data_IF_031533019599
#
_entry.id   IF_031533019599
#
_cell.length_a   1.000
_cell.length_b   1.000
_cell.length_c   1.000
_cell.angle_alpha   90.00
_cell.angle_beta   90.00
_cell.angle_gamma   90.00
#
_symmetry.space_group_name_H-M   'P 1'
#
loop_
_entity.id
_entity.type
_entity.pdbx_description
1 polymer ?
#
# COMPACT_ATOMS: atom_id res chain seq x y z
N UNK A 1 -3.92 34.92 -10.92
CA UNK A 1 -3.08 33.93 -12.89
C UNK A 1 -3.78 32.99 -12.90
N UNK A 2 -4.69 33.25 -14.20
CA UNK A 2 -5.18 31.67 -14.98
C UNK A 2 -4.06 31.18 -15.22
N UNK A 3 -3.26 30.02 -14.93
CA UNK A 3 -2.31 28.97 -15.95
C UNK A 3 -3.39 28.85 -16.92
N UNK A 4 -2.88 29.11 -18.32
CA UNK A 4 -3.25 28.80 -19.51
C UNK A 4 -2.61 27.26 -20.00
N UNK A 5 -2.80 26.10 -19.11
CA UNK A 5 -2.70 25.07 -19.37
C UNK A 5 -3.77 23.97 -20.61
N UNK A 6 -3.25 24.18 -21.97
CA UNK A 6 -3.73 23.62 -22.49
C UNK A 6 -3.91 21.82 -22.51
N UNK A 7 -4.68 21.39 -22.92
CA UNK A 7 -5.17 19.40 -22.68
C UNK A 7 -4.13 19.27 -24.10
N UNK A 8 -3.39 17.96 -23.52
CA UNK A 8 -2.64 17.51 -24.76
C UNK A 8 -2.87 16.45 -25.00
N UNK A 9 -4.26 16.37 -26.62
CA UNK A 9 -4.87 15.22 -26.65
C UNK A 9 -4.46 13.38 -27.31
N UNK A 10 -3.06 13.95 -27.47
CA UNK A 10 -2.12 13.24 -27.88
C UNK A 10 -1.21 12.39 -26.91
N UNK A 11 -1.73 12.84 -25.39
CA UNK A 11 -1.47 12.22 -24.01
C UNK A 11 -2.51 12.14 -22.82
N UNK A 12 -4.03 11.82 -23.78
CA UNK A 12 -4.49 11.54 -22.66
C UNK A 12 -5.32 10.41 -23.27
N UNK A 13 -5.62 9.88 -22.23
CA UNK A 13 -6.15 8.42 -22.25
C UNK A 13 -7.26 8.04 -21.08
N UNK A 14 -8.35 7.33 -21.60
CA UNK A 14 -9.51 7.04 -20.64
C UNK A 14 -9.10 5.09 -20.34
N UNK A 15 -10.00 5.28 -19.30
CA UNK A 15 -9.88 3.69 -18.52
C UNK A 15 -11.04 3.43 -17.94
N UNK A 16 -11.95 2.52 -18.34
CA UNK A 16 -13.08 2.26 -17.43
C UNK A 16 -12.77 1.15 -16.69
N UNK A 17 -13.38 1.36 -15.58
CA UNK A 17 -13.11 0.72 -14.53
C UNK A 17 -14.17 -0.76 -14.78
N UNK A 18 -13.84 -1.50 -14.49
CA UNK A 18 -15.22 -2.59 -14.37
C UNK A 18 -14.69 -3.90 -13.51
N UNK A 19 -16.46 -4.22 -13.24
CA UNK A 19 -16.61 -5.26 -11.38
C UNK A 19 -16.41 -6.54 -12.48
N UNK A 20 -15.83 -7.60 -11.95
CA UNK A 20 -15.39 -8.56 -12.92
C UNK A 20 -16.42 -10.05 -13.18
N UNK A 21 -17.96 -9.37 -12.81
CA UNK A 21 -19.13 -9.88 -13.06
C UNK A 21 -20.31 -9.02 -13.88
N UNK A 22 -19.32 -8.41 -14.59
CA UNK A 22 -20.17 -7.01 -15.43
C UNK A 22 -20.33 -7.57 -17.07
N UNK A 23 -20.81 -8.27 -17.85
CA UNK A 23 -20.88 -8.69 -19.16
C UNK A 23 -20.86 -8.17 -19.94
N UNK A 24 -21.95 -6.41 -19.64
CA UNK A 24 -22.51 -6.03 -20.80
C UNK A 24 -22.34 -4.51 -20.01
N UNK A 25 -21.49 -3.78 -20.17
CA UNK A 25 -21.28 -2.62 -20.31
C UNK A 25 -20.60 -2.29 -21.83
N UNK A 26 -22.32 -1.74 -22.25
CA UNK A 26 -21.72 -0.91 -23.70
C UNK A 26 -19.86 -0.80 -23.96
N UNK A 27 -18.98 -1.18 -24.40
CA UNK A 27 -17.46 -0.84 -24.57
C UNK A 27 -17.51 0.21 -25.54
N UNK A 28 -17.54 1.50 -25.34
CA UNK A 28 -17.22 2.92 -26.09
C UNK A 28 -15.82 2.44 -26.01
N UNK A 29 -15.21 2.42 -27.24
CA UNK A 29 -13.68 2.09 -27.64
C UNK A 29 -12.81 3.15 -28.02
N UNK A 30 -13.75 4.29 -28.15
CA UNK A 30 -13.36 5.44 -28.37
C UNK A 30 -14.09 6.67 -27.68
N UNK A 31 -13.81 7.78 -26.82
CA UNK A 31 -14.25 9.27 -26.84
C UNK A 31 -14.25 10.35 -27.42
N UNK A 32 -15.25 11.15 -28.09
CA UNK A 32 -14.78 12.00 -28.60
C UNK A 32 -14.55 13.17 -28.17
N UNK A 33 -14.02 13.68 -28.32
CA UNK A 33 -13.80 15.54 -27.92
C UNK A 33 -13.10 16.74 -28.39
N UNK A 34 -14.33 17.15 -28.35
CA UNK A 34 -13.99 18.19 -29.62
C UNK A 34 -14.26 17.36 -30.78
N UNK A 35 -12.79 17.59 -31.46
CA UNK A 35 -12.57 17.09 -32.99
C UNK A 35 -11.60 15.68 -32.88
N UNK A 36 -11.11 15.33 -31.65
CA UNK A 36 -10.66 14.51 -31.50
C UNK A 36 -10.91 13.44 -30.88
N UNK A 37 -9.98 11.37 -31.45
CA UNK A 37 -10.81 10.90 -30.74
C UNK A 37 -9.61 10.33 -29.91
N UNK A 38 -10.32 10.69 -27.84
CA UNK A 38 -9.40 9.31 -26.99
C UNK A 38 -9.95 8.02 -27.08
N UNK A 39 -8.47 7.30 -26.85
CA UNK A 39 -8.50 5.79 -27.05
C UNK A 39 -8.63 5.29 -25.51
N UNK A 40 -9.44 4.48 -25.52
CA UNK A 40 -9.25 3.89 -24.56
C UNK A 40 -8.16 2.82 -24.27
N UNK A 41 -7.75 2.42 -23.17
CA UNK A 41 -6.53 1.56 -22.27
C UNK A 41 -7.17 0.56 -21.14
N UNK A 42 -6.63 -0.41 -21.29
CA UNK A 42 -6.90 -1.10 -20.28
C UNK A 42 -5.38 -1.15 -18.68
N UNK A 43 -4.65 -0.13 -19.05
CA UNK A 43 -3.29 -0.02 -18.24
C UNK A 43 -3.32 1.12 -18.60
N UNK A 44 -2.73 1.81 -17.29
CA UNK A 44 -2.27 3.31 -17.36
C UNK A 44 -1.40 3.36 -16.13
N UNK A 45 0.01 4.38 -16.49
CA UNK A 45 0.87 4.27 -15.71
C UNK A 45 0.68 5.81 -14.81
N UNK A 46 0.20 5.88 -13.93
CA UNK A 46 -0.33 7.11 -13.12
C UNK A 46 0.51 7.25 -12.05
N UNK A 47 1.88 8.63 -11.78
CA UNK A 47 2.81 8.71 -10.47
C UNK A 47 3.39 7.64 -10.24
N UNK A 48 3.98 6.68 -11.20
CA UNK A 48 4.83 5.55 -10.86
C UNK A 48 3.81 4.35 -10.34
N UNK A 49 2.44 4.52 -10.33
CA UNK A 49 1.51 3.39 -10.27
C UNK A 49 1.10 2.66 -11.95
N UNK A 50 1.03 1.35 -11.72
CA UNK A 50 0.62 0.93 -12.77
C UNK A 50 -0.57 0.57 -12.64
N UNK A 51 -1.77 1.02 -13.09
CA UNK A 51 -3.33 0.85 -12.78
C UNK A 51 -4.06 0.18 -13.85
N UNK A 52 -4.46 -1.49 -13.62
CA UNK A 52 -5.34 -1.72 -14.87
C UNK A 52 -6.89 -1.68 -14.28
N UNK A 53 -7.64 -1.53 -15.30
CA UNK A 53 -9.16 -1.69 -15.24
C UNK A 53 -10.16 -2.96 -14.30
N UNK A 54 -9.84 -3.44 -13.61
CA UNK A 54 -10.00 -4.63 -12.62
C UNK A 54 -9.58 -4.03 -11.33
N UNK A 55 -8.67 -3.46 -11.36
CA UNK A 55 -7.60 -3.09 -10.02
C UNK A 55 -7.35 -4.30 -9.13
N UNK A 56 -6.70 -4.95 -10.13
CA UNK A 56 -6.12 -6.26 -9.62
C UNK A 56 -4.72 -6.01 -9.24
N UNK A 57 -4.01 -5.15 -9.37
CA UNK A 57 -2.44 -4.75 -9.25
C UNK A 57 -1.11 -5.59 -9.57
N UNK A 58 -2.08 -6.48 -10.13
CA UNK A 58 -0.71 -7.90 -10.80
C UNK A 58 0.28 -7.02 -11.28
N UNK A 59 -0.08 -6.10 -12.30
CA UNK A 59 0.97 -5.11 -13.58
C UNK A 59 1.98 -4.26 -12.62
N UNK A 60 1.23 -4.08 -11.31
CA UNK A 60 2.14 -3.08 -10.45
C UNK A 60 3.19 -4.24 -10.25
N UNK A 61 2.19 -4.79 -8.96
CA UNK A 61 3.47 -6.22 -8.57
C UNK A 61 4.62 -6.85 -9.43
N UNK A 62 4.36 -7.00 -10.99
CA UNK A 62 5.24 -7.15 -12.24
C UNK A 62 5.80 -6.50 -11.77
N UNK A 63 5.87 -4.99 -12.07
CA UNK A 63 6.71 -3.92 -12.26
C UNK A 63 7.85 -3.87 -11.51
N UNK A 64 7.13 -4.18 -10.01
CA UNK A 64 7.73 -3.51 -9.08
C UNK A 64 8.75 -4.71 -8.91
N UNK A 65 8.14 -6.23 -8.65
CA UNK A 65 9.35 -7.41 -8.57
C UNK A 65 10.39 -7.29 -9.48
N UNK A 66 10.06 -6.73 -10.91
CA UNK A 66 11.16 -6.64 -12.19
C UNK A 66 11.99 -5.65 -11.39
N UNK A 67 11.40 -4.69 -10.92
CA UNK A 67 12.66 -3.45 -10.57
C UNK A 67 13.75 -3.74 -9.23
N UNK A 68 12.74 -5.12 -8.53
CA UNK A 68 13.69 -4.94 -7.45
C UNK A 68 14.27 -6.08 -7.65
N UNK A 69 14.53 -7.29 -8.25
CA UNK A 69 15.22 -8.47 -8.78
C UNK A 69 16.30 -8.04 -8.90
N UNK A 70 16.78 -6.85 -9.68
CA UNK A 70 18.45 -6.94 -9.93
C UNK A 70 18.98 -6.28 -8.96
N UNK A 71 18.53 -5.66 -7.67
CA UNK A 71 18.90 -4.86 -6.36
C UNK A 71 19.23 -6.01 -5.80
N UNK A 72 18.54 -6.96 -5.55
CA UNK A 72 18.68 -8.71 -4.93
C UNK A 72 19.97 -9.56 -5.31
N UNK A 73 19.85 -9.33 -6.72
CA UNK A 73 20.96 -9.80 -7.21
C UNK A 73 22.47 -9.03 -7.49
N UNK A 74 22.29 -7.65 -6.95
CA UNK A 74 23.45 -6.86 -6.41
C UNK A 74 23.75 -7.46 -5.36
N UNK A 75 22.87 -7.08 -4.06
CA UNK A 75 23.26 -7.37 -2.78
C UNK A 75 23.63 -8.58 -2.39
N UNK A 76 23.58 -10.05 -3.28
CA UNK A 76 24.55 -10.99 -3.43
C UNK A 76 26.04 -10.94 -4.05
N UNK A 77 26.47 -10.29 -4.75
CA UNK A 77 27.40 -10.19 -5.37
C UNK A 77 28.33 -9.00 -4.79
N UNK A 78 28.05 -8.48 -4.25
CA UNK A 78 29.01 -7.04 -3.48
C UNK A 78 29.26 -7.63 -1.74
N UNK A 79 27.63 -9.07 -1.13
CA UNK A 79 28.20 -9.27 -0.30
C UNK A 79 29.52 -9.95 0.07
N UNK A 80 30.33 -9.89 -0.31
CA UNK A 80 31.80 -10.37 0.48
C UNK A 80 32.66 -8.79 0.53
N UNK A 81 32.09 -7.90 -0.26
CA UNK A 81 33.07 -6.74 -0.38
C UNK A 81 32.96 -5.72 0.69
N UNK A 82 31.55 -5.44 1.21
CA UNK A 82 30.64 -4.21 1.91
C UNK A 82 30.25 -4.84 2.91
N UNK A 83 30.31 -4.19 4.09
CA UNK A 83 29.83 -4.27 5.79
C UNK A 83 28.03 -4.65 5.55
N UNK A 84 27.91 -5.02 6.47
CA UNK A 84 26.14 -4.78 6.96
C UNK A 84 25.72 -3.35 6.82
N UNK A 85 26.12 -3.32 7.67
CA UNK A 85 25.63 -1.04 7.50
C UNK A 85 25.11 -1.01 5.92
N UNK A 86 26.39 -0.77 5.41
CA UNK A 86 26.48 -0.10 3.85
C UNK A 86 25.49 -1.13 2.89
N UNK A 87 25.39 -2.46 2.93
CA UNK A 87 24.48 -2.86 2.29
C UNK A 87 22.65 -3.08 2.66
N UNK A 88 22.75 -2.75 3.89
CA UNK A 88 20.99 -2.32 4.74
C UNK A 88 21.25 -0.79 4.54
N UNK A 89 22.06 -0.39 3.99
CA UNK A 89 21.86 1.54 3.57
C UNK A 89 20.99 0.92 2.02
N UNK A 90 21.69 0.16 1.33
CA UNK A 90 21.57 0.00 -0.02
C UNK A 90 20.02 -0.47 -0.04
N UNK A 91 20.11 -1.68 0.81
CA UNK A 91 18.68 -2.48 0.88
C UNK A 91 17.68 -0.87 1.06
N UNK A 92 17.65 -0.26 2.11
CA UNK A 92 16.54 0.93 2.01
C UNK A 92 16.51 1.89 1.12
N UNK A 93 17.48 2.24 0.12
CA UNK A 93 17.62 2.93 -0.83
C UNK A 93 17.12 2.50 -2.05
N UNK A 94 17.26 1.21 -2.78
CA UNK A 94 16.53 0.88 -3.78
C UNK A 94 15.70 -0.33 -3.48
N UNK A 95 15.18 -1.24 -2.71
CA UNK A 95 14.49 -2.07 -2.35
C UNK A 95 13.38 -1.97 -1.50
N UNK A 96 13.71 -1.27 -0.10
CA UNK A 96 12.40 -0.62 0.64
C UNK A 96 11.73 0.34 0.16
N UNK A 97 12.18 1.72 0.15
CA UNK A 97 11.70 2.37 -1.26
C UNK A 97 10.73 1.89 -2.07
N UNK A 98 10.96 1.55 -2.94
CA UNK A 98 9.88 0.92 -4.06
C UNK A 98 8.91 0.04 -3.35
N UNK A 99 9.21 -1.14 -2.07
CA UNK A 99 7.75 -1.91 -1.43
C UNK A 99 7.10 -1.12 -0.72
N UNK A 100 7.44 0.50 -0.58
CA UNK A 100 6.98 1.30 0.49
C UNK A 100 5.93 2.51 0.02
N UNK A 101 6.54 2.61 -1.20
CA UNK A 101 6.00 3.66 -2.57
C UNK A 101 4.59 3.29 -3.29
N UNK A 102 3.85 4.32 -2.30
CA UNK A 102 2.76 4.80 -2.20
C UNK A 102 1.48 3.24 -2.12
N UNK A 103 2.50 2.23 -1.29
CA UNK A 103 1.58 0.79 -0.71
C UNK A 103 0.29 0.95 0.00
N UNK A 104 -0.01 2.05 0.42
CA UNK A 104 -1.50 2.07 0.99
C UNK A 104 -2.41 1.66 0.31
N UNK A 105 -2.30 2.04 -1.10
CA UNK A 105 -2.92 2.09 -2.20
C UNK A 105 -2.94 0.61 -3.02
N UNK A 106 -1.97 -0.02 -3.40
CA UNK A 106 -2.08 -1.04 -3.64
C UNK A 106 -1.73 -1.98 -3.05
N UNK A 107 -1.14 -2.11 -1.75
CA UNK A 107 -1.54 -3.15 -0.46
C UNK A 107 -2.64 -4.17 -0.59
N UNK A 108 -4.00 -3.81 -1.25
CA UNK A 108 -5.41 -4.80 -1.60
C UNK A 108 -4.93 -5.68 -2.52
N UNK A 109 -3.72 -5.91 -3.29
CA UNK A 109 -3.42 -6.80 -4.08
C UNK A 109 -3.41 -8.38 -3.50
N UNK A 110 -3.79 -9.39 -4.13
CA UNK A 110 -3.93 -10.67 -3.91
C UNK A 110 -2.55 -10.96 -2.93
N UNK A 111 -2.55 -11.93 -1.85
CA UNK A 111 -1.98 -12.94 -1.11
C UNK A 111 -1.01 -13.37 -1.79
N UNK A 112 -1.29 -13.51 -2.87
CA UNK A 112 -0.06 -14.43 -3.94
C UNK A 112 0.75 -13.71 -4.34
N UNK A 113 0.02 -12.22 -4.77
CA UNK A 113 1.31 -10.87 -5.24
C UNK A 113 2.23 -10.32 -4.12
N UNK A 114 1.44 -10.71 -2.89
CA UNK A 114 2.06 -9.84 -1.18
C UNK A 114 3.38 -11.30 -1.06
N UNK A 115 3.09 -12.58 -1.67
CA UNK A 115 4.38 -13.61 -0.88
C UNK A 115 5.22 -13.31 -2.47
N UNK A 116 5.30 -13.31 -2.96
CA UNK A 116 6.33 -12.70 -4.19
C UNK A 116 7.09 -11.89 -3.74
N UNK A 117 6.33 -10.98 -3.48
CA UNK A 117 7.77 -9.46 -2.80
C UNK A 117 8.05 -9.65 -1.72
N UNK A 118 7.72 -10.65 -0.50
CA UNK A 118 8.26 -10.72 0.42
C UNK A 118 9.15 -12.03 0.31
N UNK A 119 9.09 -13.25 -0.87
CA UNK A 119 10.10 -13.68 -1.04
C UNK A 119 11.68 -13.18 -1.59
N UNK A 120 11.17 -11.84 -2.22
CA UNK A 120 12.23 -11.26 -2.87
C UNK A 120 13.10 -10.08 -1.53
N UNK A 121 12.04 -9.89 -0.49
CA UNK A 121 12.49 -9.12 0.40
C UNK A 121 13.74 -9.92 1.39
N UNK A 122 12.71 -11.47 1.62
CA UNK A 122 13.54 -12.53 2.56
C UNK A 122 14.89 -12.77 1.86
N UNK A 123 15.08 -12.85 0.56
CA UNK A 123 15.97 -12.67 -0.35
C UNK A 123 17.63 -12.14 0.12
N UNK A 124 17.06 -10.82 0.05
CA UNK A 124 17.63 -9.65 0.52
C UNK A 124 18.51 -9.63 1.89
N UNK A 125 17.42 -9.24 2.94
CA UNK A 125 18.21 -9.87 4.17
C UNK A 125 18.92 -11.02 4.01
N UNK A 126 18.71 -11.85 3.52
CA UNK A 126 19.52 -13.62 3.78
C UNK A 126 20.68 -12.92 3.10
N UNK A 127 20.63 -12.48 2.16
CA UNK A 127 22.37 -11.58 1.91
C UNK A 127 23.05 -10.73 2.35
N UNK A 128 22.13 -9.98 3.35
CA UNK A 128 22.78 -8.67 4.37
C UNK A 128 23.25 -9.37 5.17
N UNK A 129 22.25 -10.48 6.17
CA UNK A 129 22.56 -10.97 7.20
C UNK A 129 23.46 -12.51 7.28
N UNK A 130 23.67 -12.57 5.54
CA UNK A 130 24.89 -13.72 5.32
C UNK A 130 24.25 -14.88 6.09
N UNK A 131 23.09 -15.45 6.19
CA UNK A 131 22.29 -16.23 6.57
C UNK A 131 22.10 -17.17 5.05
N UNK A 132 22.22 -18.74 5.57
CA UNK A 132 21.71 -19.65 4.63
C UNK A 132 20.37 -19.43 3.66
N UNK A 133 20.05 -19.82 2.57
CA UNK A 133 19.00 -19.66 1.98
C UNK A 133 17.63 -20.01 2.63
N UNK A 134 18.14 -21.47 3.11
CA UNK A 134 16.85 -21.98 3.52
C UNK A 134 16.25 -21.63 4.97
N UNK A 135 16.93 -20.43 5.66
CA UNK A 135 16.90 -19.92 7.03
C UNK A 135 15.39 -19.58 6.83
N UNK A 136 14.37 -20.26 8.00
CA UNK A 136 13.34 -19.32 8.02
C UNK A 136 12.55 -18.08 8.04
N UNK A 137 11.54 -17.45 7.40
CA UNK A 137 11.23 -16.03 7.55
C UNK A 137 11.45 -15.56 8.77
N UNK A 138 10.50 -16.30 9.90
CA UNK A 138 11.04 -15.89 11.37
C UNK A 138 11.81 -15.16 11.79
N UNK A 139 13.11 -15.77 11.30
CA UNK A 139 13.93 -15.69 11.91
C UNK A 139 14.97 -14.14 11.23
N UNK A 140 14.13 -13.53 10.32
CA UNK A 140 14.67 -12.42 9.19
C UNK A 140 14.23 -11.24 9.46
N UNK A 141 13.22 -10.83 10.85
CA UNK A 141 12.44 -9.88 10.92
C UNK A 141 12.26 -9.61 12.22
N UNK A 142 12.56 -8.48 12.51
CA UNK A 142 12.70 -7.93 14.36
C UNK A 142 11.63 -6.92 14.15
N UNK A 143 11.21 -5.97 15.44
CA UNK A 143 10.75 -4.55 15.13
C UNK A 143 11.72 -3.43 14.84
N UNK A 144 12.67 -3.76 14.77
CA UNK A 144 13.21 -2.91 13.68
C UNK A 144 13.83 -3.00 11.74
N UNK A 145 13.32 -3.81 11.14
CA UNK A 145 12.95 -4.63 9.93
C UNK A 145 11.97 -5.40 9.90
N UNK A 146 10.54 -4.82 9.68
CA UNK A 146 9.83 -5.28 9.45
C UNK A 146 9.59 -6.21 7.51
N UNK A 147 8.62 -7.41 8.17
CA UNK A 147 8.35 -7.97 6.79
C UNK A 147 7.46 -7.77 5.71
N UNK A 148 6.96 -8.20 4.88
CA UNK A 148 6.30 -6.80 3.69
C UNK A 148 5.01 -7.11 4.03
N UNK A 149 4.72 -8.37 4.35
CA UNK A 149 2.91 -8.34 4.80
C UNK A 149 2.94 -7.30 5.65
N UNK A 150 3.60 -7.83 6.97
CA UNK A 150 3.57 -6.46 8.11
C UNK A 150 3.61 -5.42 7.47
N UNK A 151 4.49 -4.73 6.66
CA UNK A 151 4.76 -3.61 6.32
C UNK A 151 3.47 -3.12 5.69
N UNK A 152 2.54 -3.72 4.84
CA UNK A 152 1.43 -3.84 4.14
C UNK A 152 0.26 -3.16 5.60
N UNK A 153 0.19 -4.02 6.23
CA UNK A 153 -0.42 -3.74 7.59
C UNK A 153 -0.29 -2.26 8.09
N UNK A 154 1.13 -1.78 8.10
CA UNK A 154 2.07 -0.59 9.14
C UNK A 154 1.72 0.16 8.70
N UNK A 155 1.83 0.22 6.75
CA UNK A 155 1.72 1.71 6.28
C UNK A 155 -0.45 2.26 6.27
N UNK A 156 -1.34 1.20 5.94
CA UNK A 156 -2.01 1.37 6.10
C UNK A 156 -2.92 2.12 7.35
N UNK A 157 -2.77 1.46 8.18
CA UNK A 157 -2.44 2.65 9.84
C UNK A 157 -2.29 3.61 9.86
N UNK A 158 -1.10 3.71 9.18
CA UNK A 158 -0.14 5.20 9.52
C UNK A 158 -0.91 5.92 8.49
N UNK A 159 -0.90 5.40 7.56
CA UNK A 159 -1.84 6.22 6.64
C UNK A 159 -3.41 6.64 6.86
N UNK A 160 -4.48 5.99 7.92
CA UNK A 160 -5.31 6.11 8.28
C UNK A 160 -5.24 7.29 9.61
N UNK A 161 -3.91 7.24 10.53
CA UNK A 161 -3.95 8.13 11.57
C UNK A 161 -3.32 9.26 10.75
N UNK A 162 -2.83 9.60 9.97
CA UNK A 162 -2.24 10.97 9.37
C UNK A 162 -3.50 11.69 8.88
N UNK A 163 -4.58 10.87 7.85
CA UNK A 163 -5.93 11.38 8.40
C UNK A 163 -6.14 11.83 9.37
N UNK A 164 -6.38 11.02 10.75
CA UNK A 164 -6.88 11.68 11.30
C UNK A 164 -6.36 12.81 12.37
N UNK A 165 -4.85 12.56 12.32
CA UNK A 165 -4.22 13.89 12.63
C UNK A 165 -4.58 15.19 11.76
N UNK A 166 -5.21 15.20 10.82
CA UNK A 166 -5.21 16.12 9.52
C UNK A 166 -3.64 16.79 8.98
N UNK A 167 -3.13 15.57 9.05
CA UNK A 167 -1.78 15.54 8.36
C UNK A 167 -1.80 15.46 6.84
N UNK A 168 -2.72 14.90 6.27
CA UNK A 168 -3.29 13.93 4.53
C UNK A 168 -4.78 15.04 4.49
N UNK A 169 -5.03 15.56 3.81
CA UNK A 169 -6.13 16.43 3.04
C UNK A 169 -6.32 15.30 2.06
N UNK A 170 -7.76 14.61 2.76
CA UNK A 170 -8.16 13.56 1.95
C UNK A 170 -9.66 14.41 1.58
N UNK A 171 -10.76 13.83 0.25
CA UNK A 171 -11.94 14.23 0.82
C UNK A 171 -13.19 13.06 1.35
N UNK A 172 -12.28 12.12 1.74
CA UNK A 172 -13.38 11.33 2.51
C UNK A 172 -12.87 11.59 3.92
N UNK A 173 -14.43 12.24 5.11
CA UNK A 173 -14.49 11.96 6.19
C UNK A 173 -14.46 10.93 6.62
N UNK A 174 -13.73 10.65 8.00
CA UNK A 174 -13.64 9.89 8.80
C UNK A 174 -14.17 9.91 9.47
N UNK A 175 -15.23 9.41 10.05
CA UNK A 175 -16.54 9.74 10.80
C UNK A 175 -16.25 8.51 12.36
N UNK A 176 -16.30 9.25 13.63
CA UNK A 176 -16.29 7.88 14.56
C UNK A 176 -17.77 7.71 14.49
N UNK A 177 -17.77 6.59 15.71
CA UNK A 177 -19.17 6.38 16.06
C UNK A 177 -19.67 6.92 16.90
N UNK A 178 -19.12 7.77 17.98
CA UNK A 178 -19.94 9.55 18.74
C UNK A 178 -20.28 10.46 17.85
N UNK A 179 -19.76 10.80 16.59
CA UNK A 179 -20.36 12.11 15.61
C UNK A 179 -22.10 11.71 15.33
N UNK A 180 -22.54 10.83 15.42
CA UNK A 180 -23.71 10.41 15.04
C UNK A 180 -24.66 10.52 16.46
N UNK A 181 -24.31 9.65 17.43
CA UNK A 181 -25.33 8.99 18.04
C UNK A 181 -25.62 9.94 19.72
N UNK A 182 -24.47 11.08 19.78
CA UNK A 182 -24.49 11.55 21.22
C UNK A 182 -24.24 10.79 22.34
N UNK A 183 -23.63 9.58 22.30
CA UNK A 183 -23.84 8.58 22.90
C UNK A 183 -22.62 8.28 23.22
N UNK A 184 -21.98 8.11 24.67
CA UNK A 184 -20.56 7.87 24.59
C UNK A 184 -20.62 5.97 25.26
N UNK A 185 -20.50 5.54 23.97
CA UNK A 185 -20.17 3.90 24.67
C UNK A 185 -18.34 3.46 24.28
N UNK A 186 -18.03 2.34 25.07
CA UNK A 186 -17.57 1.73 24.65
C UNK A 186 -16.52 1.58 22.89
N UNK A 187 -17.54 2.08 22.53
CA UNK A 187 -17.05 2.03 20.69
C UNK A 187 -16.96 2.97 20.07
N UNK A 188 -17.34 3.99 21.28
CA UNK A 188 -17.72 6.30 21.01
C UNK A 188 -16.34 6.01 19.80
N UNK A 189 -15.35 6.26 20.19
CA UNK A 189 -13.71 6.56 19.88
C UNK A 189 -13.40 5.66 18.43
N UNK A 190 -14.43 4.71 18.19
CA UNK A 190 -13.15 4.07 16.60
C UNK A 190 -14.04 4.96 15.92
N UNK A 191 -13.42 4.32 14.71
CA UNK A 191 -14.09 4.77 13.03
C UNK A 191 -15.21 4.24 12.72
N UNK A 192 -15.97 4.73 11.93
CA UNK A 192 -16.82 3.81 11.62
C UNK A 192 -16.31 3.41 10.10
N UNK A 193 -17.23 1.98 10.22
CA UNK A 193 -16.72 1.02 8.95
C UNK A 193 -17.66 1.34 7.98
N UNK A 194 -17.21 1.97 6.83
CA UNK A 194 -18.30 1.67 5.91
C UNK A 194 -19.10 0.42 5.08
N UNK A 195 -20.29 0.09 5.08
CA UNK A 195 -20.89 -0.77 4.66
C UNK A 195 -20.61 -0.89 3.01
N UNK A 196 -20.03 -2.12 3.03
CA UNK A 196 -20.23 -3.04 1.36
C UNK A 196 -20.23 -4.14 1.54
N UNK A 197 -21.30 -4.60 0.62
CA UNK A 197 -22.11 -6.22 -0.13
C UNK A 197 -20.87 -6.65 -0.56
N UNK A 198 -19.78 -5.81 -1.17
CA UNK A 198 -19.18 -6.53 -1.88
C UNK A 198 -17.73 -7.19 -1.74
N UNK A 199 -17.58 -8.24 -1.59
CA UNK A 199 -15.74 -9.04 -1.48
C UNK A 199 -14.43 -7.92 -1.85
N UNK A 200 -14.78 -7.64 -2.98
CA UNK A 200 -13.77 -6.20 -3.48
C UNK A 200 -13.65 -5.21 -3.05
N UNK A 201 -14.73 -4.54 -2.80
CA UNK A 201 -14.99 -3.57 -1.95
C UNK A 201 -14.48 -2.99 0.03
N UNK A 202 -14.68 -4.70 0.26
CA UNK A 202 -14.21 -4.65 1.81
C UNK A 202 -12.73 -4.86 1.40
N UNK A 203 -11.99 -5.20 0.32
CA UNK A 203 -10.78 -5.31 0.49
C UNK A 203 -10.04 -3.83 -0.47
N UNK A 204 -11.07 -2.53 0.02
CA UNK A 204 -10.87 -1.56 -0.16
C UNK A 204 -10.07 -0.94 0.86
N UNK A 205 -9.27 0.17 0.28
CA UNK A 205 -8.27 1.22 1.91
C UNK A 205 -8.75 1.22 2.91
N UNK A 206 -9.70 1.96 2.52
CA UNK A 206 -10.68 2.69 3.76
C UNK A 206 -11.53 1.50 4.47
N UNK A 207 -11.83 0.08 3.99
CA UNK A 207 -12.55 -0.23 4.59
C UNK A 207 -11.63 -1.51 5.66
N UNK A 208 -10.80 -2.02 4.44
CA UNK A 208 -9.48 -2.47 5.86
C UNK A 208 -8.84 -1.76 6.59
N UNK A 209 -8.24 -0.65 5.56
CA UNK A 209 -7.73 0.09 6.92
C UNK A 209 -8.46 0.61 7.95
N UNK A 210 -9.78 0.91 7.78
CA UNK A 210 -10.46 1.01 9.36
C UNK A 210 -10.84 0.31 10.24
N UNK A 211 -10.76 -1.23 9.55
CA UNK A 211 -10.94 -2.38 10.03
C UNK A 211 -9.69 -2.67 11.06
N UNK A 212 -8.35 -2.57 10.11
CA UNK A 212 -7.23 -2.54 10.78
C UNK A 212 -6.79 -1.41 11.78
N UNK A 213 -7.29 -0.19 11.95
CA UNK A 213 -6.90 0.82 12.56
C UNK A 213 -7.66 0.64 13.78
N UNK A 214 -8.89 0.17 14.40
CA UNK A 214 -9.78 -0.05 14.97
C UNK A 214 -9.08 -1.04 15.80
N UNK A 215 -9.17 -2.15 14.94
CA UNK A 215 -8.43 -3.38 15.78
C UNK A 215 -6.89 -2.86 16.89
N UNK A 216 -6.00 -2.10 16.06
CA UNK A 216 -4.97 -1.55 16.46
C UNK A 216 -5.28 -0.78 18.01
N UNK A 217 -6.22 0.16 17.77
CA UNK A 217 -6.54 1.09 18.69
C UNK A 217 -7.32 0.14 20.10
N UNK A 218 -8.32 -0.81 19.66
CA UNK A 218 -9.03 -1.61 20.77
C UNK A 218 -7.51 -2.49 21.81
N UNK A 219 -6.50 -2.75 21.27
CA UNK A 219 -5.62 -3.74 21.64
C UNK A 219 -4.65 -2.50 22.47
N UNK A 220 -4.34 -1.15 21.98
CA UNK A 220 -3.68 -0.16 22.46
C UNK A 220 -4.22 0.91 23.11
N UNK A 221 -5.40 0.90 23.63
CA UNK A 221 -6.25 2.04 24.09
C UNK A 221 -6.00 2.49 25.62
N UNK A 222 -5.18 2.04 25.82
CA UNK A 222 -4.21 2.84 27.14
C UNK A 222 -3.14 3.36 27.30
N UNK A 223 -2.67 3.85 26.01
CA UNK A 223 -1.69 4.54 25.76
C UNK A 223 -2.02 5.35 24.57
N UNK A 224 -2.78 6.85 24.63
CA UNK A 224 -2.88 8.04 23.80
C UNK A 224 -1.63 8.15 23.63
N UNK A 225 -0.20 7.78 22.39
CA UNK A 225 0.61 8.59 22.24
C UNK A 225 -0.02 9.76 21.76
N UNK A 226 0.21 10.60 22.07
CA UNK A 226 0.31 11.93 21.56
C UNK A 226 1.65 12.21 20.23
N UNK A 227 2.50 11.81 20.21
CA UNK A 227 3.14 11.60 18.89
C UNK A 227 3.08 10.59 18.15
N UNK A 228 3.50 11.01 16.40
CA UNK A 228 3.20 10.30 15.14
C UNK A 228 4.59 8.89 15.48
N UNK A 229 5.76 9.90 16.32
CA UNK A 229 7.18 8.81 16.71
C UNK A 229 6.43 7.33 17.26
N UNK A 230 5.97 7.87 18.72
CA UNK A 230 5.16 6.73 19.72
C UNK A 230 4.57 6.17 18.83
N UNK A 231 3.84 6.39 17.89
CA UNK A 231 2.13 5.74 17.47
C UNK A 231 2.84 4.66 16.40
N UNK A 232 4.06 5.40 15.97
CA UNK A 232 4.88 4.29 14.82
C UNK A 232 5.24 3.54 15.30
N UNK A 233 6.54 3.55 16.68
CA UNK A 233 6.30 2.13 17.63
C UNK A 233 5.43 1.77 17.64
N UNK A 234 4.39 1.77 18.17
CA UNK A 234 3.18 0.77 18.38
C UNK A 234 2.74 0.29 17.83
N UNK A 235 2.69 0.69 15.97
CA UNK A 235 1.85 -0.07 15.22
C UNK A 235 3.05 -1.72 15.03
N UNK A 236 4.72 -0.90 15.06
CA UNK A 236 5.50 -2.23 14.44
C UNK A 236 5.20 -2.83 15.27
N UNK A 237 5.25 -3.06 16.94
CA UNK A 237 5.00 -4.49 18.13
C UNK A 237 3.29 -4.70 17.54
N UNK A 238 2.48 -3.93 17.42
CA UNK A 238 1.42 -4.56 16.75
C UNK A 238 1.38 -5.63 16.06
N UNK A 239 1.90 -5.00 14.93
CA UNK A 239 1.90 -5.93 13.31
C UNK A 239 3.02 -6.92 13.72
N UNK A 240 3.99 -6.65 14.30
CA UNK A 240 4.84 -7.90 14.31
C UNK A 240 4.80 -9.21 15.29
N UNK A 241 3.69 -9.01 16.23
CA UNK A 241 2.92 -10.27 16.87
C UNK A 241 1.63 -10.45 16.18
N UNK A 242 1.56 -10.16 15.18
CA UNK A 242 0.13 -11.23 14.43
C UNK A 242 0.73 -12.14 13.49
#
# INVERSE_FOLDING_TARGET
MSINLEMSIKKTEFMVFKTTNSSNTGCFETIKFESNEICKVEKFKYLGLVIDEKLTWKLHVDSVSSCIAPYVGMLRRIRPFVNKTTSMKLYYAYIHSRLTYCLPVWSSCSIEQKMRLQRLQNKAIKFIEQKPLRTPSSELFDDKLISFLHLCDYEVILFIQKIQMGLLKCDVTLNTYESRTNRTTRQSSFLRQPQFSMAKSQNSLFYRGINLYNTFTSSHLSKTSTSLADFKISIKKFVSSR
#
